data_IF_455470848660
#
_entry.id   IF_455470848660
#
_cell.length_a   1.000
_cell.length_b   1.000
_cell.length_c   1.000
_cell.angle_alpha   90.00
_cell.angle_beta   90.00
_cell.angle_gamma   90.00
#
_symmetry.space_group_name_H-M   'P 1'
#
loop_
_entity.id
_entity.type
_entity.pdbx_description
1 polymer ?
#
# COMPACT_ATOMS: atom_id res chain seq x y z
N UNK A 1 -20.99 -8.77 10.21
CA UNK A 1 -21.57 -8.86 11.52
C UNK A 1 -22.45 -7.77 12.07
N UNK A 2 -22.33 -6.58 11.52
CA UNK A 2 -23.27 -5.40 11.28
C UNK A 2 -25.04 -6.36 10.45
N UNK A 3 -25.10 -6.77 9.07
CA UNK A 3 -25.82 -7.37 8.75
C UNK A 3 -26.63 -8.46 9.73
N UNK A 4 -25.45 -9.29 10.02
CA UNK A 4 -26.30 -10.21 11.45
C UNK A 4 -26.42 -9.81 12.22
N UNK A 5 -26.58 -8.64 12.74
CA UNK A 5 -27.01 -8.02 13.62
C UNK A 5 -28.18 -7.33 13.65
N UNK A 6 -28.66 -6.79 12.25
CA UNK A 6 -29.18 -5.87 11.20
C UNK A 6 -29.16 -4.25 11.99
N UNK A 7 -28.09 -4.08 11.81
CA UNK A 7 -27.08 -3.15 12.57
C UNK A 7 -26.53 -2.26 11.59
N UNK A 8 -27.17 -1.07 11.37
CA UNK A 8 -26.71 0.15 9.78
C UNK A 8 -25.72 0.62 10.87
N UNK A 9 -24.18 0.89 10.23
CA UNK A 9 -23.30 1.46 10.98
C UNK A 9 -23.63 2.79 11.05
N UNK A 10 -23.14 3.94 12.03
CA UNK A 10 -22.97 5.63 11.82
C UNK A 10 -22.31 6.07 10.90
N UNK A 11 -23.19 7.09 10.01
CA UNK A 11 -21.93 7.47 9.11
C UNK A 11 -20.50 7.56 9.22
N UNK A 12 -19.76 8.18 10.76
CA UNK A 12 -18.98 8.38 11.01
C UNK A 12 -18.04 6.67 10.77
N UNK A 13 -18.84 6.00 11.40
CA UNK A 13 -18.23 4.21 11.11
C UNK A 13 -17.80 3.85 9.78
N UNK A 14 -18.67 4.55 8.91
CA UNK A 14 -19.03 4.16 7.42
C UNK A 14 -17.99 4.77 6.63
N UNK A 15 -17.18 5.70 6.95
CA UNK A 15 -16.46 6.88 6.48
C UNK A 15 -15.08 6.24 7.16
N UNK A 16 -14.84 5.96 8.08
CA UNK A 16 -13.81 5.36 8.73
C UNK A 16 -13.40 4.48 8.07
N UNK A 17 -14.11 3.42 8.16
CA UNK A 17 -14.34 1.87 7.30
C UNK A 17 -13.55 1.87 5.68
N UNK A 18 -14.15 2.81 4.94
CA UNK A 18 -13.77 3.26 3.62
C UNK A 18 -12.40 3.72 3.75
N UNK A 19 -12.36 4.72 4.20
CA UNK A 19 -11.13 5.51 4.56
C UNK A 19 -9.73 4.18 4.43
N UNK A 20 -10.14 3.64 5.23
CA UNK A 20 -9.07 2.31 5.03
C UNK A 20 -9.06 1.36 4.50
N UNK A 21 -10.36 1.34 3.92
CA UNK A 21 -10.03 0.27 2.48
C UNK A 21 -9.37 0.86 1.60
N UNK A 22 -9.68 2.40 1.31
CA UNK A 22 -8.76 3.16 0.34
C UNK A 22 -7.63 2.96 0.75
N UNK A 23 -7.32 3.08 1.76
CA UNK A 23 -5.61 3.60 2.63
C UNK A 23 -4.85 1.76 2.05
N UNK A 24 -5.89 0.88 2.44
CA UNK A 24 -5.25 -0.37 1.86
C UNK A 24 -5.36 -0.60 0.84
N UNK A 25 -6.25 -0.44 -0.20
CA UNK A 25 -6.38 -0.53 -1.75
C UNK A 25 -5.28 0.28 -2.37
N UNK A 26 -4.76 1.32 -1.72
CA UNK A 26 -3.70 1.93 -2.24
C UNK A 26 -1.97 1.52 -2.02
N UNK A 27 -1.85 1.21 -0.75
CA UNK A 27 -0.52 0.59 -0.19
C UNK A 27 -0.20 -0.83 -1.07
N UNK A 28 -1.68 -1.56 -1.50
CA UNK A 28 -1.41 -3.06 -2.01
C UNK A 28 -1.01 -2.62 -3.16
N UNK A 29 -1.68 -1.71 -4.01
CA UNK A 29 -1.09 -1.59 -5.57
C UNK A 29 -0.14 -0.72 -5.68
N UNK A 30 1.02 -0.16 -4.75
CA UNK A 30 2.07 0.47 -4.83
C UNK A 30 2.93 -0.88 -4.45
N UNK A 31 2.22 -1.53 -3.21
CA UNK A 31 3.16 -2.58 -3.21
C UNK A 31 3.41 -3.51 -4.63
N UNK A 32 2.60 -4.00 -5.15
CA UNK A 32 2.27 -4.82 -5.85
C UNK A 32 2.68 -4.36 -6.99
N UNK A 33 2.62 -2.94 -7.70
CA UNK A 33 3.28 -2.18 -9.01
C UNK A 33 4.93 -1.93 -8.20
N UNK A 34 5.37 -1.48 -8.00
CA UNK A 34 6.75 -1.01 -7.60
C UNK A 34 8.06 -2.36 -6.66
N UNK A 35 7.49 -3.34 -5.93
CA UNK A 35 8.34 -4.17 -5.61
C UNK A 35 8.03 -5.82 -5.70
N UNK A 36 6.74 -6.26 -6.47
CA UNK A 36 6.38 -7.24 -7.02
C UNK A 36 6.28 -7.46 -8.45
N UNK A 37 5.44 -7.00 -9.10
CA UNK A 37 5.34 -7.26 -10.54
C UNK A 37 5.56 -5.84 -11.46
N UNK A 38 6.04 -4.83 -11.01
CA UNK A 38 6.71 -3.84 -11.47
C UNK A 38 8.21 -4.07 -12.41
N UNK A 39 8.86 -4.65 -10.88
CA UNK A 39 10.27 -4.35 -11.43
C UNK A 39 10.54 -5.28 -12.83
N UNK A 40 9.91 -6.44 -13.19
CA UNK A 40 9.86 -6.82 -14.85
C UNK A 40 9.17 -5.76 -15.86
N UNK A 41 8.08 -4.85 -15.72
CA UNK A 41 8.25 -3.73 -16.91
C UNK A 41 8.80 -2.92 -16.70
N UNK A 42 9.66 -2.31 -15.43
CA UNK A 42 10.33 -1.12 -15.38
C UNK A 42 11.56 -1.28 -15.41
N UNK A 43 11.94 -2.30 -14.81
CA UNK A 43 13.42 -2.66 -15.42
C UNK A 43 14.01 -3.67 -16.14
N UNK A 44 12.77 -4.75 -16.36
CA UNK A 44 13.02 -6.25 -17.43
C UNK A 44 13.73 -5.70 -18.81
N UNK A 45 14.56 -6.37 -18.96
CA UNK A 45 15.55 -6.55 -20.52
C UNK A 45 16.00 -7.77 -20.04
N UNK A 46 16.79 -8.48 -21.15
CA UNK A 46 17.37 -9.81 -20.86
C UNK A 46 18.36 -10.04 -20.46
N UNK A 47 19.27 -8.50 -20.28
CA UNK A 47 20.57 -8.73 -19.57
C UNK A 47 20.43 -8.02 -18.35
N UNK A 48 18.95 -8.08 -17.42
CA UNK A 48 18.49 -6.91 -15.95
C UNK A 48 18.44 -8.11 -14.82
N UNK A 49 18.64 -9.96 -15.32
CA UNK A 49 18.34 -10.54 -14.07
C UNK A 49 17.92 -10.43 -12.89
N UNK A 50 19.67 -9.78 -12.51
CA UNK A 50 19.86 -9.38 -10.72
C UNK A 50 18.85 -8.47 -10.65
N UNK A 51 19.00 -7.21 -11.60
CA UNK A 51 18.05 -5.82 -11.29
C UNK A 51 16.74 -6.24 -11.10
N UNK A 52 15.95 -7.12 -11.52
CA UNK A 52 14.54 -7.52 -11.36
C UNK A 52 14.34 -7.45 -10.06
N UNK A 53 14.44 -6.24 -9.34
CA UNK A 53 14.02 -6.58 -7.90
C UNK A 53 13.82 -5.07 -7.44
N UNK A 54 13.10 -4.83 -6.06
CA UNK A 54 13.05 -3.41 -5.72
C UNK A 54 14.41 -2.36 -5.98
N UNK A 55 15.73 -2.73 -5.93
CA UNK A 55 16.43 -2.07 -5.73
C UNK A 55 17.12 -1.72 -7.45
N UNK A 56 16.84 -3.03 -8.34
CA UNK A 56 16.86 -2.17 -9.77
C UNK A 56 15.74 -0.77 -9.64
N UNK A 57 14.66 -1.39 -9.40
CA UNK A 57 13.48 -0.38 -9.62
C UNK A 57 13.87 1.07 -8.76
N UNK A 58 14.71 1.40 -7.72
CA UNK A 58 15.21 2.30 -7.08
C UNK A 58 16.19 3.02 -7.65
N UNK A 59 17.13 2.50 -8.48
CA UNK A 59 17.94 3.06 -9.25
C UNK A 59 17.63 3.41 -10.42
N UNK A 60 16.49 2.72 -11.00
CA UNK A 60 16.08 3.24 -12.75
C UNK A 60 15.30 4.81 -12.23
N UNK A 61 14.25 4.46 -10.83
CA UNK A 61 13.74 5.79 -10.58
C UNK A 61 14.21 7.23 -9.63
N UNK A 62 15.66 6.73 -9.46
CA UNK A 62 16.37 7.59 -8.24
C UNK A 62 16.05 8.15 -7.58
N UNK A 63 17.16 8.35 -6.26
CA UNK A 63 17.01 9.20 -5.06
C UNK A 63 15.92 9.46 -4.53
N UNK A 64 15.64 10.38 -5.15
CA UNK A 64 14.29 11.73 -5.33
C UNK A 64 12.90 10.37 -5.09
N UNK A 65 12.75 10.05 -6.16
CA UNK A 65 11.63 9.09 -5.89
C UNK A 65 11.23 7.98 -5.00
N UNK A 66 12.61 7.39 -5.01
CA UNK A 66 12.44 6.14 -4.26
C UNK A 66 12.29 6.82 -2.76
N UNK A 67 12.78 7.88 -2.05
CA UNK A 67 12.74 8.31 -0.83
C UNK A 67 11.12 8.69 -1.14
N UNK A 68 10.12 9.53 -2.33
CA UNK A 68 8.87 10.15 -2.32
C UNK A 68 7.88 8.49 -1.90
N UNK A 69 8.64 7.38 -2.50
CA UNK A 69 7.34 6.73 -2.41
C UNK A 69 7.90 5.44 -1.25
N UNK A 70 8.59 5.65 -0.32
CA UNK A 70 8.95 4.97 0.98
C UNK A 70 8.33 5.99 1.73
N UNK A 71 8.35 7.13 1.77
CA UNK A 71 7.23 8.10 2.65
C UNK A 71 6.14 7.99 2.51
N UNK A 72 5.65 8.03 1.06
CA UNK A 72 4.10 7.82 1.19
C UNK A 72 3.76 6.36 1.67
N UNK A 73 4.17 5.45 1.66
CA UNK A 73 3.78 4.10 1.79
C UNK A 73 4.08 3.87 3.24
N UNK A 74 4.96 4.95 3.95
CA UNK A 74 5.20 5.39 5.22
C UNK A 74 4.22 5.51 6.29
N UNK A 75 3.20 6.83 5.44
CA UNK A 75 2.08 8.09 5.69
C UNK A 75 0.66 7.13 5.33
N UNK A 76 0.88 5.95 4.66
CA UNK A 76 -0.50 5.33 4.86
C UNK A 76 -0.43 3.91 5.84
N UNK A 77 0.35 3.67 5.73
CA UNK A 77 0.58 2.54 6.51
C UNK A 77 0.42 3.57 8.56
N UNK A 78 0.70 4.79 8.30
CA UNK A 78 0.75 5.57 9.83
C UNK A 78 -1.76 5.55 9.49
N UNK A 79 -1.89 5.62 8.37
CA UNK A 79 -3.37 5.62 8.97
C UNK A 79 -4.05 4.53 9.02
N UNK A 80 -3.32 3.43 8.81
CA UNK A 80 -4.02 1.76 9.03
C UNK A 80 -3.67 1.96 11.00
N UNK A 81 -2.19 2.36 11.13
CA UNK A 81 -2.17 2.16 12.68
C UNK A 81 -2.79 3.19 13.57
N UNK A 82 -3.45 3.97 12.87
CA UNK A 82 -4.09 5.28 13.33
C UNK A 82 -5.35 4.65 13.58
N UNK A 83 -6.46 4.18 12.56
CA UNK A 83 -8.03 4.30 12.77
C UNK A 83 -8.02 2.46 12.95
N UNK A 84 -7.07 1.79 12.68
CA UNK A 84 -6.90 0.24 12.75
C UNK A 84 -6.87 -0.59 13.85
N UNK A 85 -5.33 0.40 14.67
CA UNK A 85 -4.80 -0.32 15.67
C UNK A 85 -3.46 -0.94 15.52
N UNK A 86 -3.39 -1.23 14.28
CA UNK A 86 -2.27 -1.94 13.65
C UNK A 86 -1.93 -1.93 12.13
N UNK A 87 -0.66 -1.61 12.01
CA UNK A 87 -0.52 -1.32 10.36
C UNK A 87 -1.01 -2.84 9.70
N UNK A 88 -0.90 -3.81 9.94
CA UNK A 88 -0.56 -4.99 9.41
C UNK A 88 -2.55 -5.46 9.59
N UNK A 89 -2.42 -5.91 11.00
CA UNK A 89 -3.41 -6.48 11.49
C UNK A 89 -4.74 -5.65 12.26
N UNK A 90 -5.40 -4.56 11.50
CA UNK A 90 -6.68 -4.25 11.97
C UNK A 90 -7.37 -4.70 12.74
N UNK A 91 -8.24 -4.07 13.58
CA UNK A 91 -8.80 -4.59 14.92
C UNK A 91 -10.42 -4.24 14.32
N UNK A 92 -11.30 -4.72 14.05
CA UNK A 92 -12.80 -3.63 13.43
C UNK A 92 -13.75 -4.79 13.89
#
# INVERSE_FOLDING_TARGET
LDDLFGVDPPAAAGLIRELLYCAFIFEDHCLHFYFLGGPDFLVGSPDTKIQRNIFGVLEKLGREHGQQLMAIRRKVRGIHSLLGGSSLFPVY
#
